data_IF_498553918851
#
_entry.id   IF_498553918851
#
_cell.length_a   1.000
_cell.length_b   1.000
_cell.length_c   1.000
_cell.angle_alpha   90.00
_cell.angle_beta   90.00
_cell.angle_gamma   90.00
#
_symmetry.space_group_name_H-M   'P 1'
#
loop_
_entity.id
_entity.type
_entity.pdbx_description
1 polymer ?
#
# COMPACT_ATOMS: atom_id res chain seq x y z
N UNK A 1 -12.57 -12.59 13.61
CA UNK A 1 -11.49 -11.99 13.83
C UNK A 1 -11.63 -12.38 15.88
N UNK A 2 -12.48 -12.55 16.37
CA UNK A 2 -12.35 -12.70 17.81
C UNK A 2 -11.45 -14.15 18.15
N UNK A 3 -11.86 -15.24 17.72
CA UNK A 3 -11.67 -16.86 17.86
C UNK A 3 -9.89 -16.47 17.55
N UNK A 4 -9.51 -16.10 16.96
CA UNK A 4 -8.11 -16.09 16.06
C UNK A 4 -7.43 -15.43 17.23
N UNK A 5 -7.63 -13.97 17.74
CA UNK A 5 -7.56 -13.45 18.60
C UNK A 5 -7.45 -14.01 19.76
N UNK A 6 -7.74 -14.89 20.23
CA UNK A 6 -7.76 -15.74 21.82
C UNK A 6 -7.06 -16.69 21.21
N UNK A 7 -7.09 -17.47 20.27
CA UNK A 7 -5.39 -18.52 20.14
C UNK A 7 -4.13 -17.87 19.79
N UNK A 8 -4.14 -16.38 19.61
CA UNK A 8 -3.09 -15.89 19.70
C UNK A 8 -2.60 -15.16 21.10
N UNK A 9 -3.40 -15.31 21.53
CA UNK A 9 -3.30 -14.34 22.76
C UNK A 9 -3.15 -12.57 22.42
N UNK A 10 -3.90 -12.05 21.10
CA UNK A 10 -3.71 -11.00 21.16
C UNK A 10 -4.97 -10.33 21.38
N UNK A 11 -4.66 -8.92 21.44
CA UNK A 11 -5.93 -8.06 21.64
C UNK A 11 -6.84 -7.69 20.34
N UNK A 12 -8.42 -8.01 20.23
CA UNK A 12 -8.41 -7.80 18.79
C UNK A 12 -9.31 -6.35 18.61
N UNK A 13 -8.64 -5.54 17.53
CA UNK A 13 -8.82 -4.42 17.26
C UNK A 13 -10.80 -4.13 17.05
N UNK A 14 -10.54 -3.42 17.40
CA UNK A 14 -12.38 -2.71 17.65
C UNK A 14 -12.94 -2.00 16.20
N UNK A 15 -13.98 -3.06 16.55
CA UNK A 15 -15.03 -3.24 14.94
C UNK A 15 -15.60 -1.87 14.93
N UNK A 16 -15.78 -0.88 15.73
CA UNK A 16 -16.77 0.10 16.04
C UNK A 16 -15.42 1.20 15.41
N UNK A 17 -16.05 1.57 14.76
CA UNK A 17 -15.49 2.24 13.62
C UNK A 17 -15.33 3.54 14.16
N UNK A 18 -14.20 4.11 15.31
CA UNK A 18 -13.91 4.67 16.10
C UNK A 18 -12.34 4.78 16.21
N UNK A 19 -11.57 3.83 15.79
CA UNK A 19 -10.11 3.51 15.19
C UNK A 19 -9.89 4.77 13.86
N UNK A 20 -9.48 5.77 14.39
CA UNK A 20 -9.21 7.16 13.10
C UNK A 20 -8.89 6.15 12.05
N UNK A 21 -9.92 6.37 11.30
CA UNK A 21 -9.25 5.90 9.58
C UNK A 21 -8.40 6.76 9.13
N UNK A 22 -6.93 5.75 9.29
CA UNK A 22 -5.98 6.05 8.56
C UNK A 22 -6.17 5.81 7.05
N UNK A 23 -6.69 6.85 6.15
CA UNK A 23 -6.75 6.45 4.80
C UNK A 23 -5.94 6.20 4.34
N UNK A 24 -5.33 4.78 3.98
CA UNK A 24 -4.07 4.11 3.68
C UNK A 24 -3.51 4.65 2.42
N UNK A 25 -2.72 5.57 2.51
CA UNK A 25 -2.10 6.14 1.69
C UNK A 25 -1.24 5.41 0.62
N UNK A 26 -1.69 4.93 -0.58
CA UNK A 26 -1.07 4.24 -1.27
C UNK A 26 0.52 4.72 -1.63
N UNK A 27 1.41 3.51 -0.70
CA UNK A 27 2.76 3.87 -0.40
C UNK A 27 3.54 2.81 -1.84
N UNK A 28 4.57 3.37 -2.24
CA UNK A 28 5.45 3.17 -3.21
C UNK A 28 6.94 3.13 -2.75
N UNK A 29 7.91 2.39 -3.49
CA UNK A 29 8.80 2.13 -2.95
C UNK A 29 9.45 3.13 -3.83
N UNK A 30 10.47 3.81 -3.39
CA UNK A 30 11.77 4.71 -4.43
C UNK A 30 12.79 4.35 -4.07
N UNK A 31 13.62 4.70 -5.09
CA UNK A 31 15.47 3.59 -4.72
C UNK A 31 16.21 5.08 -5.19
N UNK A 32 16.86 5.70 -4.48
CA UNK A 32 17.84 6.45 -4.37
C UNK A 32 18.78 6.22 -5.54
N UNK A 33 19.18 7.25 -6.74
CA UNK A 33 19.36 6.49 -7.95
C UNK A 33 21.19 6.63 -7.66
N UNK A 34 21.14 7.85 -6.40
CA UNK A 34 22.60 7.60 -6.18
C UNK A 34 23.73 7.04 -5.60
N UNK A 35 22.71 6.35 -4.73
CA UNK A 35 23.11 5.57 -3.78
C UNK A 35 23.40 3.96 -4.10
N UNK A 36 22.55 3.94 -5.18
CA UNK A 36 22.17 2.18 -5.58
C UNK A 36 23.58 1.89 -6.66
N UNK A 37 24.12 0.65 -5.95
CA UNK A 37 24.92 0.15 -6.12
C UNK A 37 24.77 -1.31 -7.27
N UNK A 38 23.32 -1.34 -7.18
CA UNK A 38 23.38 -2.38 -8.20
C UNK A 38 23.60 -3.88 -7.82
N UNK A 39 23.26 -4.07 -6.39
CA UNK A 39 23.65 -5.32 -5.41
C UNK A 39 22.00 -6.37 -6.09
N UNK A 40 21.56 -6.27 -6.64
CA UNK A 40 20.08 -7.10 -6.90
C UNK A 40 19.20 -7.60 -5.63
N UNK A 41 19.87 -7.50 -4.45
CA UNK A 41 18.93 -7.69 -3.45
C UNK A 41 17.47 -7.65 -3.27
N UNK A 42 17.35 -6.29 -4.05
CA UNK A 42 15.96 -5.74 -3.71
C UNK A 42 14.72 -6.23 -4.59
N UNK A 43 15.41 -6.70 -6.30
CA UNK A 43 14.90 -7.48 -6.60
C UNK A 43 14.72 -8.81 -5.91
N UNK A 44 15.20 -9.95 -5.64
CA UNK A 44 14.47 -10.99 -5.11
C UNK A 44 14.04 -11.15 -4.03
N UNK A 45 13.72 -9.86 -3.41
CA UNK A 45 12.84 -9.29 -2.02
C UNK A 45 11.02 -9.09 -2.71
N UNK A 46 11.31 -8.50 -3.98
CA UNK A 46 10.42 -8.22 -4.31
C UNK A 46 9.08 -9.41 -4.62
N UNK A 47 8.10 -9.23 -4.09
CA UNK A 47 7.39 -10.72 -4.47
C UNK A 47 6.26 -10.35 -5.91
N UNK A 48 6.52 -9.71 -5.70
CA UNK A 48 5.88 -8.45 -7.37
C UNK A 48 6.61 -8.03 -8.64
N UNK A 49 7.84 -8.17 -8.46
CA UNK A 49 9.02 -8.18 -9.62
C UNK A 49 8.69 -6.66 -10.28
N UNK A 50 8.45 -5.76 -9.34
CA UNK A 50 8.12 -4.68 -9.54
C UNK A 50 9.66 -3.75 -9.58
N UNK A 51 10.40 -4.41 -9.09
CA UNK A 51 11.85 -3.69 -9.52
C UNK A 51 12.89 -4.09 -10.78
N UNK A 52 13.15 -3.36 -11.86
CA UNK A 52 13.87 -3.01 -12.89
C UNK A 52 15.29 -2.90 -12.42
N UNK A 53 16.25 -3.44 -12.93
CA UNK A 53 17.59 -3.51 -13.27
C UNK A 53 18.40 -3.96 -13.51
N UNK A 54 19.50 -3.91 -13.24
CA UNK A 54 20.79 -5.42 -13.71
C UNK A 54 22.12 -5.09 -12.38
N UNK A 55 22.69 -6.13 -12.49
CA UNK A 55 23.95 -6.25 -11.81
C UNK A 55 24.96 -5.39 -12.11
N UNK A 56 25.51 -4.64 -11.32
CA UNK A 56 26.18 -3.73 -11.47
C UNK A 56 25.30 -1.82 -11.99
N UNK A 57 23.98 -1.87 -12.46
CA UNK A 57 23.02 -1.26 -13.06
C UNK A 57 22.00 -0.57 -12.02
N UNK A 58 21.78 0.83 -12.04
CA UNK A 58 20.85 1.57 -10.96
C UNK A 58 19.82 0.27 -11.45
N UNK A 59 19.05 0.61 -10.03
CA UNK A 59 17.31 -0.12 -10.36
C UNK A 59 16.27 1.01 -10.03
N UNK A 60 15.80 0.57 -10.44
CA UNK A 60 14.03 1.64 -10.44
C UNK A 60 12.92 0.57 -10.30
N UNK A 61 11.99 1.21 -9.54
CA UNK A 61 10.45 0.68 -9.16
C UNK A 61 9.67 1.21 -10.67
N UNK A 62 8.75 0.38 -10.70
CA UNK A 62 7.92 0.28 -11.65
C UNK A 62 6.02 0.73 -10.76
N UNK A 63 5.85 1.40 -10.44
CA UNK A 63 5.13 2.18 -9.76
C UNK A 63 3.52 1.25 -9.78
N UNK A 64 3.50 1.27 -10.67
CA UNK A 64 2.14 0.47 -11.07
C UNK A 64 1.95 -1.09 -10.56
N UNK A 65 3.10 -1.53 -10.27
CA UNK A 65 3.42 -3.17 -10.11
C UNK A 65 3.36 -2.98 -8.47
N UNK A 66 4.04 -1.55 -7.65
CA UNK A 66 4.74 -1.60 -6.68
C UNK A 66 3.17 -1.92 -5.50
N UNK A 67 3.58 -3.20 -4.20
CA UNK A 67 1.99 -3.01 -3.82
C UNK A 67 2.51 -2.12 -2.40
N UNK A 68 3.53 -1.54 -2.51
CA UNK A 68 4.28 -1.22 -0.65
C UNK A 68 4.29 -1.94 0.25
N UNK A 69 4.45 -2.96 0.09
CA UNK A 69 5.20 -4.19 1.44
C UNK A 69 5.89 -4.27 1.97
N UNK A 70 7.06 -3.17 1.71
CA UNK A 70 8.20 -2.91 2.12
C UNK A 70 9.18 -3.98 2.38
N UNK A 71 8.79 -4.66 1.75
CA UNK A 71 10.28 -6.33 1.92
C UNK A 71 11.67 -5.84 1.38
N UNK A 72 11.72 -4.70 0.26
CA UNK A 72 12.56 -4.41 -0.02
C UNK A 72 13.94 -3.76 0.57
N UNK A 73 13.19 -2.82 1.19
CA UNK A 73 14.29 -1.65 2.30
C UNK A 73 15.15 -3.18 2.49
N UNK A 74 14.75 -3.70 4.00
CA UNK A 74 15.73 -4.24 4.81
C UNK A 74 17.04 -4.94 3.93
N UNK A 75 16.99 -5.98 2.86
CA UNK A 75 17.97 -6.58 2.17
C UNK A 75 18.72 -5.33 1.57
N UNK A 76 18.46 -4.09 1.74
CA UNK A 76 19.11 -2.99 0.92
C UNK A 76 20.46 -2.59 1.05
N UNK A 77 21.61 -2.60 1.23
CA UNK A 77 23.17 -3.15 2.19
C UNK A 77 23.21 -1.42 2.04
N UNK A 78 23.02 -0.24 1.23
CA UNK A 78 23.11 1.30 1.27
C UNK A 78 22.14 1.67 1.69
N UNK A 79 21.08 1.11 1.98
CA UNK A 79 19.70 1.90 2.58
C UNK A 79 19.22 3.02 1.41
N UNK A 80 19.35 2.69 0.66
CA UNK A 80 18.76 3.99 -0.45
C UNK A 80 17.43 3.45 -1.26
N UNK A 81 16.64 3.06 -0.34
CA UNK A 81 15.11 2.53 -0.95
C UNK A 81 14.33 3.04 0.67
N UNK A 82 13.39 4.06 0.24
CA UNK A 82 12.28 4.54 0.94
C UNK A 82 10.74 4.12 0.57
N UNK A 83 9.83 4.55 1.19
CA UNK A 83 8.66 4.38 0.89
C UNK A 83 7.69 6.05 0.85
N UNK A 84 7.64 6.06 -0.25
CA UNK A 84 6.70 7.52 -0.43
C UNK A 84 4.99 7.25 -0.92
N UNK A 85 4.56 8.63 -0.32
CA UNK A 85 3.06 8.40 -0.40
C UNK A 85 2.73 8.59 -2.40
N UNK A 86 2.06 8.02 -2.81
CA UNK A 86 1.47 8.56 -4.09
C UNK A 86 0.55 9.38 -4.61
N UNK A 87 0.63 10.81 -4.89
CA UNK A 87 -0.61 11.80 -4.88
C UNK A 87 -1.51 11.58 -5.72
N UNK A 88 -2.70 11.74 -5.00
CA UNK A 88 -4.23 11.16 -5.97
C UNK A 88 -4.35 12.16 -7.17
N UNK A 89 -4.13 11.64 -8.35
CA UNK A 89 -4.64 11.89 -9.46
C UNK A 89 -6.28 11.88 -9.77
N UNK A 90 -6.60 12.42 -10.68
CA UNK A 90 -8.06 12.21 -11.47
C UNK A 90 -8.16 10.42 -11.99
N UNK A 91 -7.28 10.00 -11.83
CA UNK A 91 -7.17 8.31 -12.25
C UNK A 91 -7.37 7.40 -10.95
N UNK A 92 -6.81 8.07 -9.99
CA UNK A 92 -6.42 7.31 -9.05
C UNK A 92 -7.49 7.63 -7.52
N UNK A 93 -7.99 9.34 -7.72
CA UNK A 93 -8.86 9.24 -6.87
C UNK A 93 -9.73 8.01 -6.47
N UNK A 94 -10.60 8.55 -5.10
CA UNK A 94 -11.62 7.99 -4.58
C UNK A 94 -13.21 8.80 -3.98
N UNK A 95 -14.26 8.40 -4.61
CA UNK A 95 -15.17 9.43 -4.19
C UNK A 95 -15.41 9.02 -2.63
N UNK A 96 -15.45 9.82 -1.99
CA UNK A 96 -16.11 10.29 -0.33
C UNK A 96 -17.45 10.22 -0.35
N UNK A 97 -17.93 8.54 -0.17
CA UNK A 97 -19.27 8.19 -0.30
C UNK A 97 -20.45 9.03 1.35
N UNK A 98 -18.86 9.31 2.08
CA UNK A 98 -20.35 10.00 3.51
C UNK A 98 -20.57 11.37 3.20
N UNK A 99 -20.41 11.98 1.71
CA UNK A 99 -20.40 13.16 1.39
C UNK A 99 -21.73 13.19 0.71
N UNK A 100 -22.26 11.85 0.25
CA UNK A 100 -23.30 11.46 -0.65
C UNK A 100 -24.27 11.40 -0.04
N UNK A 101 -25.85 12.46 0.29
CA UNK A 101 -26.61 12.51 0.86
C UNK A 101 -27.54 11.33 0.34
N UNK A 102 -27.96 10.44 1.28
CA UNK A 102 -28.47 8.97 1.24
C UNK A 102 -29.66 9.55 1.38
N UNK A 103 -30.72 9.21 -0.12
CA UNK A 103 -32.53 9.46 0.03
C UNK A 103 -33.01 8.29 -0.05
N UNK A 104 -33.65 8.08 0.95
CA UNK A 104 -35.37 7.04 1.08
C UNK A 104 -36.17 7.28 0.23
N UNK A 105 -36.21 6.31 -0.97
CA UNK A 105 -37.36 7.24 -2.05
C UNK A 105 -38.49 5.75 -1.68
N UNK A 106 -39.47 5.98 -1.29
CA UNK A 106 -41.01 4.89 -0.92
C UNK A 106 -41.23 4.33 -2.30
N UNK A 107 -41.76 3.01 -2.33
CA UNK A 107 -42.29 2.21 -2.79
C UNK A 107 -43.45 2.22 -2.78
N UNK A 108 -44.18 2.57 -3.83
CA UNK A 108 -45.63 3.33 -3.97
C UNK A 108 -46.33 1.23 -4.52
N UNK A 109 -46.52 0.53 -3.84
CA UNK A 109 -47.49 -0.77 -4.42
C UNK A 109 -48.61 -0.16 -4.89
N UNK A 110 -48.86 -0.39 -6.48
CA UNK A 110 -49.67 -0.16 -7.33
C UNK A 110 -49.99 -2.10 -7.56
N UNK A 111 -51.38 -1.95 -7.15
CA UNK A 111 -52.34 -2.68 -6.94
C UNK A 111 -53.20 -2.66 -7.95
#
# INVERSE_FOLDING_TARGET
MLKIAELLNVEPQPLDGEAQELTPARMVAFIDENNCIGCTKCIQACPVDAIVGATRAMHTVMSDLCTGCNLCVDPCPTHCISLQPVAETPDSWKWDLNTIPVRIIPVEHHA
#
